data_IF_737386997786
#
_entry.id   IF_737386997786
#
_cell.length_a   1.000
_cell.length_b   1.000
_cell.length_c   1.000
_cell.angle_alpha   90.00
_cell.angle_beta   90.00
_cell.angle_gamma   90.00
#
_symmetry.space_group_name_H-M   'P 1'
#
loop_
_entity.id
_entity.type
_entity.pdbx_description
1 polymer ?
#
# COMPACT_ATOMS: atom_id res chain seq x y z
N UNK A 1 -3.74 15.92 -9.36
CA UNK A 1 -5.41 14.69 -9.12
C UNK A 1 -4.77 13.66 -9.64
N UNK A 2 -5.13 12.17 -8.68
CA UNK A 2 -4.76 11.21 -8.70
C UNK A 2 -5.74 10.22 -9.81
N UNK A 3 -5.24 10.01 -10.73
CA UNK A 3 -6.20 8.97 -12.18
C UNK A 3 -6.81 8.16 -11.12
N UNK A 4 -8.09 7.74 -11.10
CA UNK A 4 -9.01 6.48 -10.40
C UNK A 4 -9.71 6.05 -11.67
N UNK A 5 -9.97 5.54 -11.15
CA UNK A 5 -11.18 4.34 -12.62
C UNK A 5 -12.50 5.07 -12.24
N UNK A 6 -12.89 5.85 -11.56
CA UNK A 6 -13.92 6.15 -11.15
C UNK A 6 -14.38 7.65 -12.10
N UNK A 7 -13.32 7.92 -12.34
CA UNK A 7 -13.31 9.30 -13.06
C UNK A 7 -13.02 10.48 -12.02
N UNK A 8 -13.42 10.38 -10.99
CA UNK A 8 -13.61 11.80 -9.75
C UNK A 8 -12.56 12.41 -10.16
N UNK A 9 -13.14 13.52 -9.90
CA UNK A 9 -12.46 14.93 -10.01
C UNK A 9 -12.25 15.70 -8.85
N UNK A 10 -13.19 15.76 -8.57
CA UNK A 10 -13.10 16.37 -6.93
C UNK A 10 -12.67 15.48 -5.64
N UNK A 11 -11.60 15.91 -5.16
CA UNK A 11 -10.86 15.61 -4.24
C UNK A 11 -11.49 14.94 -3.17
N UNK A 12 -12.54 15.95 -2.18
CA UNK A 12 -13.49 15.81 -1.46
C UNK A 12 -14.50 14.40 -1.30
N UNK A 13 -14.95 14.60 -2.65
CA UNK A 13 -15.66 13.23 -3.36
C UNK A 13 -15.07 11.95 -2.99
N UNK A 14 -13.87 12.31 -3.90
CA UNK A 14 -12.99 11.16 -3.84
C UNK A 14 -12.25 10.41 -3.19
N UNK A 15 -11.96 11.15 -1.76
CA UNK A 15 -12.08 10.72 -0.37
C UNK A 15 -12.74 9.76 0.07
N UNK A 16 -14.23 10.20 0.17
CA UNK A 16 -15.43 9.98 0.33
C UNK A 16 -16.14 8.63 0.16
N UNK A 17 -15.32 8.44 -1.16
CA UNK A 17 -15.91 7.24 -2.04
C UNK A 17 -14.92 6.18 -2.23
N UNK A 18 -13.79 6.30 -1.95
CA UNK A 18 -12.53 5.68 -1.89
C UNK A 18 -12.32 4.84 -0.26
N UNK A 19 -13.03 5.56 0.90
CA UNK A 19 -13.24 5.44 2.44
C UNK A 19 -14.08 4.30 2.34
N UNK A 20 -15.83 4.89 1.78
CA UNK A 20 -16.53 3.72 2.03
C UNK A 20 -16.34 2.62 0.90
N UNK A 21 -15.80 2.54 0.17
CA UNK A 21 -15.57 1.05 -1.10
C UNK A 21 -14.77 0.31 -0.61
N UNK A 22 -12.99 0.92 0.32
CA UNK A 22 -12.03 0.14 0.73
C UNK A 22 -12.61 -0.54 1.90
N UNK A 23 -13.72 0.24 2.54
CA UNK A 23 -14.38 -0.70 4.05
C UNK A 23 -15.14 -1.56 3.68
N UNK A 24 -16.14 -1.37 2.95
CA UNK A 24 -16.80 -2.60 2.47
C UNK A 24 -15.40 -3.57 2.06
N UNK A 25 -14.81 -3.38 0.80
CA UNK A 25 -13.49 -4.37 0.46
C UNK A 25 -13.30 -5.41 2.04
N UNK A 26 -12.46 -4.05 2.83
CA UNK A 26 -12.12 -5.10 4.21
C UNK A 26 -13.30 -5.87 4.90
N UNK A 27 -14.30 -5.34 5.01
CA UNK A 27 -15.35 -6.21 5.86
C UNK A 27 -15.72 -7.31 4.73
N UNK A 28 -15.36 -7.47 3.38
CA UNK A 28 -15.82 -8.59 3.29
C UNK A 28 -14.41 -9.33 2.73
N UNK A 29 -13.32 -9.08 2.87
CA UNK A 29 -12.41 -9.86 3.18
C UNK A 29 -11.98 -10.30 4.12
N UNK A 30 -12.76 -9.77 5.40
CA UNK A 30 -12.39 -10.39 6.88
C UNK A 30 -13.87 -11.18 6.80
N UNK A 31 -15.09 -10.85 6.72
CA UNK A 31 -16.28 -11.95 6.73
C UNK A 31 -16.08 -13.29 5.76
N UNK A 32 -15.52 -13.24 4.54
CA UNK A 32 -15.30 -13.96 3.49
C UNK A 32 -13.98 -15.03 3.97
N UNK A 33 -13.19 -14.96 5.21
CA UNK A 33 -12.56 -15.73 5.64
C UNK A 33 -10.47 -15.73 4.58
N UNK A 34 -11.10 -14.92 3.76
CA UNK A 34 -9.89 -14.94 2.43
C UNK A 34 -9.45 -14.64 2.98
N UNK A 35 -8.77 -13.57 3.86
CA UNK A 35 -7.95 -12.92 4.53
C UNK A 35 -6.82 -14.05 5.31
N UNK A 36 -7.00 -15.00 5.63
CA UNK A 36 -6.15 -16.43 6.31
C UNK A 36 -5.69 -17.23 5.35
N UNK A 37 -6.10 -16.58 4.24
CA UNK A 37 -5.31 -17.46 2.84
C UNK A 37 -4.25 -16.54 2.43
N UNK A 38 -3.85 -15.73 3.23
CA UNK A 38 -3.20 -14.20 2.40
C UNK A 38 -1.79 -14.80 2.80
N UNK A 39 -0.43 -14.33 2.47
CA UNK A 39 0.97 -14.83 2.74
C UNK A 39 1.34 -13.74 3.70
N UNK A 40 1.87 -14.21 5.08
CA UNK A 40 2.02 -13.18 6.35
C UNK A 40 3.74 -13.23 6.18
N UNK A 41 3.45 -11.47 6.43
CA UNK A 41 5.19 -10.80 6.41
C UNK A 41 5.48 -10.67 4.97
N UNK A 42 5.24 -11.13 3.71
CA UNK A 42 5.34 -10.73 2.75
C UNK A 42 5.13 -9.61 1.81
N UNK A 43 5.67 -9.19 0.83
CA UNK A 43 5.44 -8.04 0.11
C UNK A 43 4.33 -8.58 -1.17
N UNK A 44 4.29 -10.18 -1.14
CA UNK A 44 3.49 -10.65 -1.93
C UNK A 44 1.91 -10.31 -1.16
N UNK A 45 2.17 -10.66 0.23
CA UNK A 45 0.46 -10.68 0.84
C UNK A 45 0.09 -9.07 0.96
N UNK A 46 1.08 -8.20 1.13
CA UNK A 46 0.87 -6.81 1.30
C UNK A 46 0.38 -6.66 -0.13
N UNK A 47 0.62 -7.03 -0.92
CA UNK A 47 0.34 -6.80 -2.60
C UNK A 47 -1.36 -6.97 -2.84
N UNK A 48 -1.34 -8.53 -2.23
CA UNK A 48 -3.02 -9.02 -2.49
C UNK A 48 -3.82 -7.84 -1.10
N UNK A 49 -3.47 -7.62 -0.23
CA UNK A 49 -4.56 -6.64 0.47
C UNK A 49 -4.44 -5.77 -0.25
N UNK A 50 -3.32 -5.25 -0.67
CA UNK A 50 -3.81 -3.95 -1.47
C UNK A 50 -4.76 -4.42 -2.43
N UNK A 51 -4.35 -4.95 -3.27
CA UNK A 51 -5.30 -4.90 -4.55
C UNK A 51 -6.55 -5.30 -4.48
N UNK A 52 -6.96 -5.97 -3.01
CA UNK A 52 -8.51 -6.55 -2.76
C UNK A 52 -9.03 -5.33 -2.15
N UNK A 53 -8.50 -4.19 -1.50
CA UNK A 53 -9.09 -2.77 -0.91
C UNK A 53 -8.96 -1.77 -2.58
N UNK A 54 -8.42 -2.26 -2.99
CA UNK A 54 -8.11 -0.73 -4.04
C UNK A 54 -8.49 -0.95 -5.57
N UNK A 55 -8.97 -2.15 -6.22
CA UNK A 55 -8.90 -2.80 -7.48
C UNK A 55 -9.40 -2.04 -8.23
N UNK A 56 -10.80 -1.48 -7.42
CA UNK A 56 -12.14 -0.92 -7.91
C UNK A 56 -11.78 0.84 -8.23
N UNK A 57 -10.74 1.26 -7.90
CA UNK A 57 -10.40 2.36 -7.25
C UNK A 57 -9.16 3.16 -8.15
N UNK A 58 -8.15 2.02 -8.00
CA UNK A 58 -6.80 2.34 -8.54
C UNK A 58 -6.47 1.31 -9.61
N UNK A 59 -6.06 1.28 -10.55
CA UNK A 59 -5.57 0.83 -11.88
C UNK A 59 -4.24 0.27 -11.33
N UNK A 60 -3.57 0.19 -10.57
CA UNK A 60 -2.21 0.40 -9.86
C UNK A 60 -2.37 -0.42 -8.60
N UNK A 61 -3.58 -0.54 -8.50
CA UNK A 61 -3.53 -1.76 -7.02
C UNK A 61 -2.62 -3.17 -7.28
N UNK A 62 -2.08 -3.04 -6.18
CA UNK A 62 -1.15 -3.98 -6.00
C UNK A 62 -0.04 -4.00 -6.38
N UNK A 63 0.20 -3.43 -7.24
CA UNK A 63 1.01 -3.13 -8.15
C UNK A 63 2.11 -2.09 -7.45
N UNK A 64 3.97 -2.11 -7.59
CA UNK A 64 4.95 -1.91 -7.29
C UNK A 64 4.99 -0.65 -8.14
N UNK A 65 4.94 0.68 -7.06
CA UNK A 65 5.69 2.44 -7.90
C UNK A 65 6.54 2.43 -8.82
N UNK A 66 5.62 3.60 -9.43
CA UNK A 66 7.19 3.71 -10.71
C UNK A 66 7.53 4.94 -10.84
N UNK A 67 7.48 5.50 -9.56
CA UNK A 67 7.70 7.16 -9.56
C UNK A 67 8.15 7.10 -7.83
N UNK A 68 9.51 7.80 -7.70
CA UNK A 68 10.14 8.65 -6.02
C UNK A 68 9.07 9.33 -5.86
N UNK A 69 8.96 8.81 -4.23
CA UNK A 69 7.82 9.89 -3.57
C UNK A 69 8.59 10.19 -2.38
N UNK A 70 8.18 10.98 -2.12
CA UNK A 70 8.66 12.56 -1.17
C UNK A 70 7.39 12.68 -0.22
N UNK A 71 7.36 12.69 0.91
CA UNK A 71 6.36 12.87 2.06
C UNK A 71 7.23 14.73 3.19
N UNK A 72 7.29 15.93 3.07
CA UNK A 72 7.86 17.07 3.46
C UNK A 72 9.16 16.61 2.52
N UNK A 73 10.20 16.46 4.00
CA UNK A 73 11.74 16.23 4.09
C UNK A 73 11.76 14.83 3.90
N UNK A 74 10.51 13.76 4.18
CA UNK A 74 10.96 12.29 4.24
C UNK A 74 10.94 11.57 2.69
N UNK A 75 12.14 11.19 2.28
CA UNK A 75 12.34 10.15 0.10
C UNK A 75 11.66 8.83 1.33
N UNK A 76 11.05 8.41 0.23
CA UNK A 76 10.42 6.93 -0.08
C UNK A 76 11.79 6.66 -0.47
N UNK A 77 12.33 5.12 -0.61
CA UNK A 77 12.88 4.25 -1.10
C UNK A 77 12.78 4.29 -2.58
N UNK A 78 14.15 4.56 -3.18
CA UNK A 78 13.86 5.26 -4.53
C UNK A 78 13.32 3.97 -5.35
N UNK A 79 12.80 4.11 -6.15
CA UNK A 79 12.52 3.14 -6.99
C UNK A 79 13.43 2.14 -7.95
N UNK A 80 14.60 2.66 -7.92
CA UNK A 80 15.86 1.43 -8.94
C UNK A 80 16.23 0.91 -7.56
N UNK A 81 15.90 1.19 -6.35
CA UNK A 81 16.02 0.06 -5.01
C UNK A 81 15.17 -0.60 -4.96
N UNK A 82 14.01 -0.27 -5.11
CA UNK A 82 12.47 -0.97 -4.42
C UNK A 82 12.26 -2.01 -4.49
N UNK A 83 12.70 -2.92 -5.80
CA UNK A 83 13.05 -4.20 -5.76
C UNK A 83 13.74 -4.89 -4.92
N UNK A 84 15.11 -4.69 -4.86
CA UNK A 84 15.68 -5.41 -4.03
C UNK A 84 15.62 -5.12 -2.98
N UNK A 85 14.86 -3.91 -2.19
CA UNK A 85 14.70 -3.71 -0.62
C UNK A 85 13.45 -4.47 -0.46
N UNK A 86 12.01 -4.90 -1.10
CA UNK A 86 11.47 -5.85 -1.07
C UNK A 86 11.87 -7.33 -0.94
N UNK A 87 12.92 -7.54 -1.63
CA UNK A 87 13.72 -9.07 -1.68
C UNK A 87 14.11 -9.28 -0.32
N UNK A 88 14.84 -8.03 0.80
CA UNK A 88 15.55 -8.03 1.48
C UNK A 88 14.74 -8.20 2.93
N UNK A 89 13.31 -7.13 2.82
CA UNK A 89 12.01 -7.36 3.79
C UNK A 89 11.34 -8.81 3.49
N UNK A 90 11.26 -9.67 2.39
CA UNK A 90 10.80 -10.92 2.42
C UNK A 90 11.69 -12.01 3.44
N UNK A 91 13.14 -11.93 3.52
CA UNK A 91 14.07 -12.65 3.86
C UNK A 91 14.34 -12.23 5.64
N UNK A 92 13.72 -11.00 6.12
CA UNK A 92 14.06 -10.46 7.22
C UNK A 92 13.10 -11.54 8.33
N UNK A 93 13.84 -11.98 9.37
CA UNK A 93 13.01 -12.84 10.34
C UNK A 93 11.84 -12.03 10.71
N UNK A 94 10.94 -12.78 11.84
CA UNK A 94 9.59 -12.26 11.94
C UNK A 94 9.31 -13.10 13.14
N UNK A 95 9.99 -13.49 14.46
CA UNK A 95 10.13 -14.62 15.04
C UNK A 95 9.77 -13.93 16.88
N UNK A 96 10.72 -12.90 16.79
CA UNK A 96 10.10 -12.23 17.79
C UNK A 96 9.52 -10.83 17.91
N UNK A 97 9.11 -10.30 18.73
CA UNK A 97 8.39 -9.41 19.06
C UNK A 97 9.18 -7.70 18.26
N UNK A 98 10.51 -7.98 18.21
CA UNK A 98 11.48 -6.72 18.04
C UNK A 98 11.55 -7.34 16.25
N UNK A 99 11.85 -8.45 16.30
CA UNK A 99 12.10 -8.55 14.59
C UNK A 99 11.05 -8.46 13.68
N UNK A 100 9.16 -8.80 14.72
CA UNK A 100 7.91 -8.58 13.60
C UNK A 100 8.03 -6.69 13.56
N UNK A 101 8.19 -5.83 14.52
CA UNK A 101 8.44 -4.02 14.30
C UNK A 101 9.27 -3.85 13.68
N UNK A 102 10.39 -3.86 13.37
CA UNK A 102 11.50 -3.87 12.93
C UNK A 102 11.34 -4.11 11.38
N UNK A 103 10.56 -4.93 10.88
CA UNK A 103 10.23 -5.99 9.54
C UNK A 103 8.54 -5.29 9.31
N UNK A 104 7.90 -4.46 10.26
CA UNK A 104 6.69 -3.60 9.86
C UNK A 104 7.25 -1.95 9.47
N UNK A 105 8.29 -2.04 10.47
CA UNK A 105 8.68 -0.79 9.75
C UNK A 105 9.83 -0.43 8.17
N UNK A 106 10.35 -1.55 8.11
CA UNK A 106 10.94 -1.42 7.14
C UNK A 106 9.90 -1.78 5.79
N UNK A 107 8.90 -2.62 6.00
CA UNK A 107 7.60 -2.97 5.04
C UNK A 107 7.11 -1.89 4.64
N UNK A 108 6.61 -0.96 5.70
CA UNK A 108 6.09 0.58 5.44
C UNK A 108 6.85 1.66 5.09
N UNK A 109 8.24 1.59 4.98
CA UNK A 109 8.61 2.87 4.90
C UNK A 109 9.65 2.65 3.06
N UNK A 110 9.06 1.70 2.43
CA UNK A 110 9.61 1.52 0.88
C UNK A 110 8.08 1.51 0.14
N UNK A 111 6.96 0.95 1.20
CA UNK A 111 5.77 0.63 0.50
C UNK A 111 4.70 1.72 0.71
N UNK A 112 4.42 2.54 1.63
CA UNK A 112 3.66 3.35 1.87
C UNK A 112 3.01 3.60 0.38
N UNK A 113 1.51 2.73 0.27
CA UNK A 113 0.40 2.25 -0.63
C UNK A 113 -0.17 3.47 -0.75
N UNK A 114 -0.04 4.30 -1.65
CA UNK A 114 -0.70 5.52 -1.98
C UNK A 114 -1.92 6.24 -1.38
N UNK A 115 -2.39 5.73 0.23
CA UNK A 115 -3.54 6.29 0.72
C UNK A 115 -2.91 7.31 1.47
N UNK A 116 -2.07 7.07 1.95
CA UNK A 116 -1.07 8.62 2.84
C UNK A 116 -0.87 9.17 2.01
N UNK A 117 -1.40 9.76 0.68
CA UNK A 117 -0.93 10.44 -0.37
C UNK A 117 -1.71 11.22 -0.63
N UNK A 118 -3.00 11.72 0.00
CA UNK A 118 -3.88 12.48 -0.36
C UNK A 118 -3.76 13.95 0.35
N UNK A 119 -2.50 14.83 0.24
CA UNK A 119 -2.98 15.98 0.42
C UNK A 119 -1.33 16.57 0.44
N UNK A 120 -0.10 16.02 0.44
CA UNK A 120 1.02 16.56 0.04
C UNK A 120 2.27 15.48 -0.03
N UNK A 121 2.02 15.49 -0.81
CA UNK A 121 3.34 14.77 -2.22
C UNK A 121 3.91 16.09 -2.90
N UNK A 122 5.07 16.54 -3.41
CA UNK A 122 5.82 16.93 -3.92
C UNK A 122 6.53 15.73 -5.01
N UNK A 123 6.05 16.12 -6.67
CA UNK A 123 6.48 15.12 -7.23
C UNK A 123 7.74 15.62 -7.10
N UNK A 124 9.06 14.98 -6.58
CA UNK A 124 10.26 15.35 -7.28
C UNK A 124 11.05 14.65 -7.73
#
# INVERSE_FOLDING_TARGET
MLENELGIKNQLELNRVEERLSKIKAKDLYDSGEINNIEVGTFKGLSDIHNYLFEDIYFFAGKIRKVNLAKGNFRFAPVMYLSHSLEHINAMPQTTFDEIVEKYVEMNMPTLLEKEMVGRLEYG
#
